data_IF_102371926050
#
_entry.id   IF_102371926050
#
_cell.length_a   1.000
_cell.length_b   1.000
_cell.length_c   1.000
_cell.angle_alpha   90.00
_cell.angle_beta   90.00
_cell.angle_gamma   90.00
#
_symmetry.space_group_name_H-M   'P 1'
#
loop_
_entity.id
_entity.type
_entity.pdbx_description
1 polymer ?
#
# COMPACT_ATOMS: atom_id res chain seq x y z
N UNK A 1 12.62 -17.64 -13.71
CA UNK A 1 11.74 -16.71 -13.14
C UNK A 1 12.67 -16.09 -11.63
N UNK A 2 13.88 -15.42 -11.68
CA UNK A 2 14.02 -14.80 -10.64
C UNK A 2 15.07 -13.53 -11.00
N UNK A 3 15.77 -12.50 -9.82
CA UNK A 3 16.67 -11.82 -10.50
C UNK A 3 15.94 -10.18 -10.62
N UNK A 4 14.36 -10.29 -10.15
CA UNK A 4 14.10 -8.96 -9.94
C UNK A 4 13.17 -8.61 -8.60
N UNK A 5 13.40 -9.75 -7.42
CA UNK A 5 12.77 -9.41 -5.69
C UNK A 5 14.47 -8.94 -6.14
N UNK A 6 14.86 -7.56 -5.45
CA UNK A 6 16.01 -7.75 -4.38
C UNK A 6 16.60 -6.44 -4.45
N UNK A 7 16.59 -5.00 -5.16
CA UNK A 7 17.39 -4.22 -5.25
C UNK A 7 16.97 -3.28 -3.86
N UNK A 8 15.85 -3.55 -3.32
CA UNK A 8 15.33 -2.49 -2.43
C UNK A 8 15.74 -3.41 -1.46
N UNK A 9 15.44 -4.71 -1.65
CA UNK A 9 15.26 -5.74 -0.06
C UNK A 9 16.93 -5.82 0.45
N UNK A 10 17.51 -6.26 -0.59
CA UNK A 10 19.13 -6.30 -0.19
C UNK A 10 19.53 -5.17 0.21
N UNK A 11 19.32 -3.82 -0.14
CA UNK A 11 19.49 -2.61 0.38
C UNK A 11 19.24 -2.64 1.74
N UNK A 12 17.95 -2.55 2.28
CA UNK A 12 17.31 -2.70 3.34
C UNK A 12 18.10 -3.67 4.52
N UNK A 13 18.49 -5.04 3.80
CA UNK A 13 19.61 -6.05 4.33
C UNK A 13 20.82 -5.46 4.64
N UNK A 14 21.33 -4.78 4.15
CA UNK A 14 22.64 -4.35 4.18
C UNK A 14 23.02 -2.96 5.11
N UNK A 15 21.68 -2.44 4.82
CA UNK A 15 21.48 -1.09 5.47
C UNK A 15 21.64 -1.52 7.15
N UNK A 16 20.65 -2.53 7.07
CA UNK A 16 20.22 -3.25 8.38
C UNK A 16 21.62 -2.97 9.47
N UNK A 17 22.22 -4.37 8.52
CA UNK A 17 24.11 -5.04 8.79
C UNK A 17 24.65 -3.82 9.41
N UNK A 18 24.63 -2.80 8.56
CA UNK A 18 25.70 -1.66 8.76
C UNK A 18 25.22 -1.20 10.64
N UNK A 19 23.62 -0.83 10.76
CA UNK A 19 23.81 0.16 11.32
C UNK A 19 23.46 -0.82 12.61
N UNK A 20 23.27 -2.79 12.89
CA UNK A 20 23.50 -3.16 13.66
C UNK A 20 24.59 -4.16 14.11
N UNK A 21 25.17 -3.76 13.14
CA UNK A 21 26.41 -5.05 13.29
C UNK A 21 26.13 -6.39 13.43
N UNK A 22 25.47 -6.91 12.93
CA UNK A 22 24.62 -8.48 12.70
C UNK A 22 25.02 -9.08 11.39
N UNK A 23 24.87 -10.04 11.40
CA UNK A 23 25.29 -11.21 10.47
C UNK A 23 23.95 -11.41 9.38
N UNK A 24 24.58 -11.58 8.10
CA UNK A 24 23.64 -11.34 7.20
C UNK A 24 21.95 -12.26 7.45
N UNK A 25 22.49 -13.78 8.25
CA UNK A 25 21.37 -13.94 8.61
C UNK A 25 20.33 -13.73 9.47
N UNK A 26 21.05 -13.06 10.32
CA UNK A 26 19.83 -12.04 11.21
C UNK A 26 19.41 -11.20 10.84
N UNK A 27 20.07 -10.14 10.25
CA UNK A 27 19.12 -8.93 9.18
C UNK A 27 18.32 -9.49 8.09
N UNK A 28 18.62 -10.75 7.21
CA UNK A 28 17.43 -10.99 6.53
C UNK A 28 16.27 -11.68 7.32
N UNK A 29 16.08 -12.13 8.30
CA UNK A 29 15.05 -12.48 9.26
C UNK A 29 14.39 -11.91 9.32
N UNK A 30 15.26 -10.57 9.68
CA UNK A 30 14.32 -9.10 10.26
C UNK A 30 13.67 -8.09 9.39
N UNK A 31 14.82 -8.23 8.65
CA UNK A 31 14.22 -7.62 7.11
C UNK A 31 12.96 -8.09 6.48
N UNK A 32 13.04 -9.35 6.32
CA UNK A 32 11.45 -10.86 5.66
C UNK A 32 10.27 -10.33 6.23
N UNK A 33 10.51 -10.19 8.05
CA UNK A 33 10.31 -10.13 8.97
C UNK A 33 8.49 -8.64 8.44
N UNK A 34 9.72 -7.63 8.62
CA UNK A 34 9.32 -6.20 8.24
C UNK A 34 8.39 -5.77 7.01
N UNK A 35 9.12 -6.85 6.10
CA UNK A 35 8.96 -6.68 4.75
C UNK A 35 7.64 -7.71 4.52
N UNK A 36 7.33 -8.05 5.12
CA UNK A 36 6.23 -9.51 5.09
C UNK A 36 5.02 -8.89 5.90
N UNK A 37 5.35 -7.90 7.04
CA UNK A 37 4.47 -7.45 8.15
C UNK A 37 3.90 -6.05 7.08
N UNK A 38 5.05 -5.29 6.39
CA UNK A 38 4.40 -4.31 5.39
C UNK A 38 3.63 -4.66 4.43
N UNK A 39 3.72 -5.84 3.79
CA UNK A 39 2.83 -6.34 2.68
C UNK A 39 1.50 -7.03 3.16
N UNK A 40 1.27 -7.48 3.99
CA UNK A 40 -0.04 -7.73 4.71
C UNK A 40 -0.65 -6.78 5.41
N UNK A 41 0.24 -5.03 5.88
CA UNK A 41 -0.58 -4.52 6.53
C UNK A 41 -1.07 -3.67 4.90
N UNK A 42 -0.70 -3.31 3.95
CA UNK A 42 -1.13 -2.93 2.91
C UNK A 42 -2.52 -3.99 2.24
N UNK A 43 -1.46 -5.25 2.13
CA UNK A 43 -3.19 -6.03 1.36
C UNK A 43 -4.59 -5.77 2.35
N UNK A 44 -4.45 -5.44 3.49
CA UNK A 44 -5.50 -4.97 4.56
C UNK A 44 -6.02 -3.41 4.43
N UNK A 45 -4.89 -2.42 4.04
CA UNK A 45 -5.53 -1.52 3.65
C UNK A 45 -6.07 -1.14 2.46
N UNK A 46 -5.63 -2.47 1.03
CA UNK A 46 -6.50 -2.37 -0.04
C UNK A 46 -7.86 -2.91 0.00
N UNK A 47 -8.22 -3.83 0.75
CA UNK A 47 -9.11 -4.28 0.89
C UNK A 47 -10.25 -3.07 1.41
N UNK A 48 -9.77 -2.61 3.03
CA UNK A 48 -10.39 -1.72 3.46
C UNK A 48 -10.88 -0.90 2.52
N UNK A 49 -10.21 0.06 2.04
CA UNK A 49 -10.60 1.29 1.09
C UNK A 49 -11.57 0.57 -0.60
N UNK A 50 -11.36 -0.53 -0.83
CA UNK A 50 -12.20 -1.10 -1.94
C UNK A 50 -13.42 -1.26 -1.29
N UNK A 51 -13.42 -1.78 -0.13
CA UNK A 51 -14.96 -2.62 0.29
C UNK A 51 -15.45 -0.40 0.73
N UNK A 52 -14.99 0.39 1.14
CA UNK A 52 -15.71 1.60 1.53
C UNK A 52 -16.10 2.64 0.07
N UNK A 53 -15.32 2.30 -0.85
CA UNK A 53 -15.85 2.90 -2.32
C UNK A 53 -16.69 2.13 -2.85
N UNK A 54 -16.86 0.71 -2.58
CA UNK A 54 -18.33 -0.08 -3.36
C UNK A 54 -19.41 0.40 -2.57
N UNK A 55 -19.38 0.56 -0.89
CA UNK A 55 -20.53 0.96 -0.37
C UNK A 55 -20.86 2.29 -0.41
N UNK A 56 -19.68 3.63 -1.20
CA UNK A 56 -19.79 4.46 -1.69
C UNK A 56 -20.69 4.87 -2.99
N UNK A 57 -20.84 3.23 -3.48
CA UNK A 57 -21.80 3.22 -4.90
C UNK A 57 -20.44 3.34 -6.61
N UNK A 58 -19.40 3.03 -5.80
CA UNK A 58 -18.45 3.38 -6.70
C UNK A 58 -17.73 1.44 -7.57
N UNK A 59 -18.17 1.74 -8.90
CA UNK A 59 -17.75 0.40 -9.24
C UNK A 59 -16.58 -0.17 -8.67
N UNK A 60 -16.16 -1.76 -8.24
CA UNK A 60 -15.78 -2.38 -7.87
C UNK A 60 -14.23 -2.53 -9.12
N UNK A 61 -13.87 -2.36 -9.76
CA UNK A 61 -12.56 -2.41 -10.92
C UNK A 61 -11.89 -0.64 -10.25
N UNK A 62 -13.35 0.24 -10.40
CA UNK A 62 -12.44 1.55 -10.02
C UNK A 62 -12.23 1.48 -8.70
N UNK A 63 -12.51 0.98 -7.50
CA UNK A 63 -12.38 1.14 -6.51
C UNK A 63 -10.63 -0.10 -6.57
N UNK A 64 -10.42 -1.28 -6.90
CA UNK A 64 -9.61 -1.38 -6.62
C UNK A 64 -8.23 -0.58 -7.73
N UNK A 65 -8.83 -0.14 -8.64
CA UNK A 65 -7.66 0.56 -9.14
C UNK A 65 -7.09 1.76 -8.83
N UNK A 66 -7.74 2.48 -7.80
CA UNK A 66 -7.75 3.57 -6.67
C UNK A 66 -6.70 2.91 -5.60
N UNK A 67 -7.46 1.84 -5.18
CA UNK A 67 -6.62 1.30 -3.71
C UNK A 67 -5.63 1.01 -3.91
N UNK A 68 -5.17 0.41 -4.97
CA UNK A 68 -3.62 -0.45 -5.41
C UNK A 68 -2.91 0.62 -5.69
N UNK A 69 -3.05 1.69 -6.25
CA UNK A 69 -2.26 2.55 -6.99
C UNK A 69 -2.06 3.75 -6.13
N UNK A 70 -2.94 4.20 -5.03
CA UNK A 70 -3.22 5.26 -4.26
C UNK A 70 -1.85 4.88 -3.42
N UNK A 71 -0.82 6.46 -2.99
CA UNK A 71 0.51 6.47 -2.03
C UNK A 71 -0.03 6.45 -0.78
N UNK A 72 -1.03 6.22 -0.09
CA UNK A 72 -1.39 5.91 0.89
C UNK A 72 -0.62 4.55 1.48
N UNK A 73 -0.59 3.73 1.14
CA UNK A 73 -0.96 2.12 1.24
C UNK A 73 1.03 1.78 1.39
N UNK A 74 1.53 2.90 1.30
CA UNK A 74 2.74 2.90 1.84
C UNK A 74 3.74 3.66 2.95
N UNK A 75 2.64 4.81 3.46
CA UNK A 75 3.08 6.51 4.00
C UNK A 75 1.81 6.49 4.98
N UNK A 76 0.88 6.74 4.78
CA UNK A 76 -0.14 7.76 5.65
C UNK A 76 -1.10 6.71 6.42
N UNK A 77 -0.91 7.94 7.39
CA UNK A 77 -1.98 7.38 8.82
C UNK A 77 -3.06 7.73 8.24
N UNK A 78 -4.34 6.75 9.14
CA UNK A 78 -5.70 6.65 9.02
C UNK A 78 -6.13 7.88 8.34
N UNK A 79 -5.96 9.32 9.52
CA UNK A 79 -6.92 9.95 8.68
C UNK A 79 -6.30 10.88 7.51
N UNK A 80 -5.48 10.85 7.02
CA UNK A 80 -4.95 11.03 5.96
C UNK A 80 -5.85 10.10 4.36
N UNK A 81 -5.38 8.68 4.91
CA UNK A 81 -6.21 7.76 3.78
C UNK A 81 -7.56 7.92 3.70
N UNK A 82 -8.51 8.36 4.66
CA UNK A 82 -9.81 8.73 4.75
C UNK A 82 -10.26 9.99 3.83
N UNK A 83 -9.10 11.41 4.19
CA UNK A 83 -9.46 12.33 3.51
C UNK A 83 -9.18 12.26 2.01
N UNK A 84 -8.11 11.71 1.31
CA UNK A 84 -8.21 10.48 0.34
C UNK A 84 -9.44 10.30 -0.36
N UNK A 85 -9.69 8.92 0.55
CA UNK A 85 -10.97 8.32 -0.22
C UNK A 85 -12.38 9.34 -0.48
N UNK A 86 -12.27 10.26 0.63
CA UNK A 86 -13.38 10.86 0.85
C UNK A 86 -13.16 12.05 -0.57
N UNK A 87 -12.24 12.64 -0.81
CA UNK A 87 -11.77 13.33 -2.34
C UNK A 87 -11.98 12.54 -3.49
N UNK A 88 -11.55 11.45 -3.39
CA UNK A 88 -11.68 10.32 -4.55
C UNK A 88 -13.95 10.28 -4.80
N UNK A 89 -14.12 9.82 -4.02
CA UNK A 89 -15.95 9.82 -3.71
C UNK A 89 -16.56 11.17 -4.92
N UNK A 90 -15.75 11.98 -4.01
CA UNK A 90 -16.66 13.13 -4.34
C UNK A 90 -16.66 13.64 -5.85
N UNK A 91 -15.38 13.74 -6.26
CA UNK A 91 -14.60 13.71 -7.86
C UNK A 91 -15.59 12.65 -8.54
N UNK A 92 -15.22 11.42 -8.17
CA UNK A 92 -16.23 10.59 -8.74
C UNK A 92 -17.96 10.63 -9.40
N UNK A 93 -18.36 11.23 -8.17
CA UNK A 93 -19.59 11.57 -7.92
C UNK A 93 -20.06 13.00 -8.81
N UNK A 94 -19.26 14.10 -9.51
CA UNK A 94 -19.09 14.78 -9.72
C UNK A 94 -18.61 14.53 -11.31
N UNK A 95 -18.35 13.90 -11.52
CA UNK A 95 -17.84 13.23 -13.35
C UNK A 95 -19.46 12.77 -13.80
N UNK A 96 -19.90 11.42 -12.77
CA UNK A 96 -21.03 10.95 -13.42
C UNK A 96 -21.94 11.86 -13.26
N UNK A 97 -22.55 13.18 -12.40
CA UNK A 97 -23.27 14.04 -12.89
C UNK A 97 -23.15 15.07 -14.18
N UNK A 98 -21.90 15.56 -14.37
CA UNK A 98 -21.34 15.56 -15.57
C UNK A 98 -21.62 15.27 -16.93
N UNK A 99 -22.00 13.66 -17.06
CA UNK A 99 -22.39 13.01 -18.10
C UNK A 99 -23.31 12.66 -18.05
N UNK A 100 -24.74 13.28 -17.02
CA UNK A 100 -25.82 13.35 -17.08
C UNK A 100 -26.42 14.55 -18.27
#
# INVERSE_FOLDING_TARGET
MTVVKDNEFWKEVYYYMEKHDCYKEEAVKVVEAQFNSKNEKRVKIIEAVKEKLICAGIPEKDSLKFAETAPFVNSLTGASVERMVRSFIDLFKKGERAKQ
#
